data_IF_199509820564
#
_entry.id   IF_199509820564
#
_cell.length_a   1.000
_cell.length_b   1.000
_cell.length_c   1.000
_cell.angle_alpha   90.00
_cell.angle_beta   90.00
_cell.angle_gamma   90.00
#
_symmetry.space_group_name_H-M   'P 1'
#
loop_
_entity.id
_entity.type
_entity.pdbx_description
1 polymer ?
#
# COMPACT_ATOMS: atom_id res chain seq x y z
N UNK A 1 2.07 -9.43 -25.72
CA UNK A 1 2.41 -9.94 -24.95
C UNK A 1 3.22 -9.51 -23.90
N UNK A 2 3.01 -9.98 -22.77
CA UNK A 2 2.25 -8.98 -21.39
C UNK A 2 3.04 -8.00 -20.62
N UNK A 3 2.07 -6.81 -20.37
CA UNK A 3 3.11 -5.84 -19.68
C UNK A 3 2.83 -5.83 -18.40
N UNK A 4 3.05 -7.40 -17.92
CA UNK A 4 3.11 -7.39 -16.30
C UNK A 4 4.54 -6.94 -15.67
N UNK A 5 4.22 -6.02 -15.17
CA UNK A 5 5.12 -4.73 -14.68
C UNK A 5 5.77 -5.60 -13.14
N UNK A 6 5.23 -6.78 -12.78
CA UNK A 6 5.55 -7.30 -11.32
C UNK A 6 4.74 -7.56 -10.44
N UNK A 7 4.76 -8.05 -9.30
CA UNK A 7 4.28 -8.66 -8.54
C UNK A 7 3.66 -7.66 -7.70
N UNK A 8 2.35 -7.33 -7.89
CA UNK A 8 1.40 -6.36 -6.59
C UNK A 8 1.19 -6.79 -5.46
N UNK A 9 0.80 -6.49 -4.52
CA UNK A 9 -0.04 -6.12 -3.20
C UNK A 9 -0.93 -5.21 -3.00
N UNK A 10 -2.12 -6.16 -2.39
CA UNK A 10 -3.57 -5.25 -2.13
C UNK A 10 -3.04 -5.04 -0.70
N UNK A 11 -3.28 -3.25 -0.03
CA UNK A 11 -2.40 -3.06 1.35
C UNK A 11 -3.76 -3.22 2.36
N UNK A 12 -4.96 -3.01 1.96
CA UNK A 12 -6.40 -3.35 3.16
C UNK A 12 -6.13 -4.08 3.95
N UNK A 13 -5.30 -5.73 3.86
CA UNK A 13 -5.37 -6.81 4.43
C UNK A 13 -4.36 -6.53 5.89
N UNK A 14 -3.62 -5.96 5.12
CA UNK A 14 -2.69 -4.97 6.29
C UNK A 14 -2.28 -4.11 7.05
N UNK A 15 -3.60 -3.55 6.53
CA UNK A 15 -3.83 -2.20 7.47
C UNK A 15 -4.17 -2.13 9.06
N UNK A 16 -3.42 -1.55 9.68
CA UNK A 16 -3.22 -1.92 10.78
C UNK A 16 -2.82 -0.40 12.18
N UNK A 17 -3.49 -0.66 13.36
CA UNK A 17 -3.57 0.52 14.41
C UNK A 17 -1.74 0.72 14.80
N UNK A 18 -0.92 -0.48 14.64
CA UNK A 18 0.61 -1.08 14.81
C UNK A 18 1.28 -0.38 13.33
N UNK A 19 2.49 0.16 13.88
CA UNK A 19 3.80 0.52 13.26
C UNK A 19 4.28 -1.47 12.79
N UNK A 20 4.51 -1.64 11.81
CA UNK A 20 4.60 -0.61 10.02
C UNK A 20 3.74 -0.74 9.40
N UNK A 21 2.23 -1.06 9.88
CA UNK A 21 1.24 -1.21 9.25
C UNK A 21 0.25 -0.01 9.30
N UNK A 22 0.68 0.96 10.29
CA UNK A 22 -0.22 2.23 10.32
C UNK A 22 -0.01 3.72 10.00
N UNK A 23 0.76 3.35 9.08
CA UNK A 23 1.46 4.91 7.95
C UNK A 23 1.90 4.15 6.58
N UNK A 24 1.61 5.06 5.40
CA UNK A 24 1.66 4.73 3.78
C UNK A 24 3.65 4.33 3.74
N UNK A 25 4.21 4.95 4.27
CA UNK A 25 5.82 5.32 4.20
C UNK A 25 6.15 3.86 4.56
N UNK A 26 5.82 3.60 5.53
CA UNK A 26 6.28 2.38 6.38
C UNK A 26 5.92 1.15 6.02
N UNK A 27 4.66 0.96 5.50
CA UNK A 27 3.42 -0.17 4.86
C UNK A 27 4.53 -0.31 3.56
N UNK A 28 4.50 0.84 2.54
CA UNK A 28 5.03 0.73 1.59
C UNK A 28 6.56 -0.24 1.61
N UNK A 29 7.41 0.80 2.41
CA UNK A 29 8.40 0.37 2.23
C UNK A 29 8.95 -1.63 2.80
N UNK A 30 7.72 -1.95 3.27
CA UNK A 30 7.62 -3.33 4.20
C UNK A 30 7.56 -3.58 2.32
N UNK A 31 6.06 -3.43 1.78
CA UNK A 31 5.99 -3.89 0.30
C UNK A 31 7.44 -4.51 -0.38
N UNK A 32 7.85 -2.72 -0.41
CA UNK A 32 8.78 -3.08 -1.33
C UNK A 32 10.26 -3.90 -0.98
N UNK A 33 10.37 -3.99 0.40
CA UNK A 33 11.40 -5.10 1.02
C UNK A 33 11.13 -6.97 0.54
N UNK A 34 9.50 -7.01 0.35
CA UNK A 34 9.22 -8.24 0.34
C UNK A 34 8.94 -8.94 -0.96
N UNK A 35 9.46 -7.43 -2.41
CA UNK A 35 9.47 -7.79 -4.04
C UNK A 35 8.49 -7.50 -4.70
N UNK A 36 7.63 -6.70 -3.89
CA UNK A 36 6.38 -6.52 -4.41
C UNK A 36 6.75 -4.90 -5.10
N UNK A 37 6.55 -4.65 -6.80
CA UNK A 37 6.93 -3.95 -7.72
C UNK A 37 5.14 -2.63 -7.63
N UNK A 38 4.46 -3.45 -7.10
CA UNK A 38 2.90 -2.23 -7.42
C UNK A 38 2.42 -2.62 -6.21
N UNK A 39 1.60 -1.48 -5.80
CA UNK A 39 0.31 -1.33 -4.30
C UNK A 39 -0.99 -1.21 -4.82
N UNK A 40 -1.72 -1.87 -4.49
CA UNK A 40 -3.17 -1.47 -4.54
C UNK A 40 -3.82 -1.20 -3.35
N UNK A 41 -3.67 0.45 -3.35
CA UNK A 41 -4.16 0.77 -2.09
C UNK A 41 -5.63 1.49 -1.71
N UNK A 42 -5.65 0.97 -0.64
CA UNK A 42 -7.11 1.25 0.23
C UNK A 42 -7.62 2.72 0.19
N UNK A 43 -8.93 2.96 -0.30
CA UNK A 43 -9.20 4.78 -0.09
C UNK A 43 -10.00 4.51 0.87
N UNK A 44 -10.47 3.44 1.61
CA UNK A 44 -11.79 3.77 2.60
C UNK A 44 -11.10 3.91 4.25
N UNK A 45 -10.10 4.61 4.03
CA UNK A 45 -9.35 4.54 5.82
C UNK A 45 -8.42 5.74 5.58
N UNK A 46 -8.74 7.22 5.83
CA UNK A 46 -8.24 8.30 5.53
C UNK A 46 -6.98 8.28 6.82
N UNK A 47 -6.58 7.88 7.94
CA UNK A 47 -5.52 7.14 8.54
C UNK A 47 -4.06 6.83 7.30
N UNK A 48 -4.95 6.39 6.57
CA UNK A 48 -3.44 5.76 5.20
C UNK A 48 -3.31 6.69 4.39
N UNK A 49 -4.70 6.62 3.59
CA UNK A 49 -4.64 7.31 2.58
C UNK A 49 -6.17 8.22 2.14
N UNK A 50 -5.68 9.56 2.72
CA UNK A 50 -6.78 10.18 2.38
C UNK A 50 -6.75 11.27 0.91
N UNK A 51 -8.15 10.46 0.31
CA UNK A 51 -8.00 10.90 -1.08
C UNK A 51 -8.63 12.25 -1.65
N UNK A 52 -9.32 12.83 -1.09
CA UNK A 52 -9.74 14.77 -0.65
C UNK A 52 -8.43 15.09 -0.93
N UNK A 53 -7.32 15.10 -0.35
CA UNK A 53 -5.57 15.89 -0.01
C UNK A 53 -5.00 14.74 -1.34
N UNK A 54 -5.62 14.20 -1.92
CA UNK A 54 -4.70 13.45 -3.05
C UNK A 54 -5.54 13.94 -4.41
N UNK A 55 -6.54 14.76 -4.18
CA UNK A 55 -7.29 14.79 -5.68
C UNK A 55 -6.44 16.56 -5.79
#
# INVERSE_FOLDING_TARGET
MSAIKGPAIFLAQFVSDKAPFNKLDTIVKWAAENGYKGIQMPTGNDDIFNLELAA
#
